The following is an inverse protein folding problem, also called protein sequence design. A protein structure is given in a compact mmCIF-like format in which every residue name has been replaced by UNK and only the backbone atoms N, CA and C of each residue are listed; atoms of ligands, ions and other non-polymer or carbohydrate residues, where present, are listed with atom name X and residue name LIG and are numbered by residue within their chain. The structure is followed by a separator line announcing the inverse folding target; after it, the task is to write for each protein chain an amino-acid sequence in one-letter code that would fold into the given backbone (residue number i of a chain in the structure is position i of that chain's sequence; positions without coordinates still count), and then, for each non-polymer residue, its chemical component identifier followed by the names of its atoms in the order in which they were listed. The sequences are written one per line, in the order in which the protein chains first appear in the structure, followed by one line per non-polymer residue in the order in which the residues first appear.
data_IF_593896659799
#
_entry.id   IF_593896659799
#
_cell.length_a   1.000
_cell.length_b   1.000
_cell.length_c   1.000
_cell.angle_alpha   90.00
_cell.angle_beta   90.00
_cell.angle_gamma   90.00
#
_symmetry.space_group_name_H-M   'P 1'
#
loop_
_entity.id
_entity.type
_entity.pdbx_description
1 polymer ?
#
# COMPACT_ATOMS: atom_id res chain seq x y z
N UNK A 1 -42.78 15.36 42.52
CA UNK A 1 -41.27 15.33 42.41
C UNK A 1 -40.88 17.10 41.71
N UNK A 2 -40.27 17.68 42.06
CA UNK A 2 -39.72 19.19 41.31
C UNK A 2 -38.94 18.57 40.30
N UNK A 3 -39.31 18.77 39.06
CA UNK A 3 -37.82 19.23 38.26
C UNK A 3 -37.15 20.44 38.43
N UNK A 4 -36.03 20.13 38.14
CA UNK A 4 -35.10 21.42 38.55
C UNK A 4 -35.06 22.60 37.04
N UNK A 5 -35.45 23.82 37.25
CA UNK A 5 -35.58 24.32 36.04
C UNK A 5 -34.20 24.86 35.50
N UNK A 6 -33.38 24.42 34.51
CA UNK A 6 -31.83 25.07 34.10
C UNK A 6 -32.33 26.58 33.47
N UNK A 7 -31.54 27.43 34.05
CA UNK A 7 -32.03 28.54 33.78
C UNK A 7 -30.51 28.86 32.74
N UNK A 8 -30.92 28.96 31.64
CA UNK A 8 -29.29 29.25 30.78
C UNK A 8 -29.03 30.34 30.23
N UNK A 9 -27.61 30.30 30.21
CA UNK A 9 -27.22 32.20 30.75
C UNK A 9 -27.08 32.92 29.24
N UNK A 10 -27.92 34.07 29.06
CA UNK A 10 -28.10 34.21 27.79
C UNK A 10 -26.32 35.33 27.24
N UNK A 11 -25.97 34.89 26.42
CA UNK A 11 -24.18 35.02 26.19
C UNK A 11 -24.92 36.68 25.03
N UNK A 12 -24.04 37.50 25.82
CA UNK A 12 -24.71 38.75 24.75
C UNK A 12 -23.67 38.93 23.74
N UNK A 13 -24.47 39.26 22.98
CA UNK A 13 -23.56 39.44 21.34
C UNK A 13 -22.27 40.16 21.30
N UNK A 14 -21.34 39.60 20.64
CA UNK A 14 -19.75 40.49 20.84
C UNK A 14 -20.13 41.00 19.48
N UNK A 15 -19.11 42.47 19.69
CA UNK A 15 -19.34 43.35 18.60
C UNK A 15 -18.58 43.13 17.41
N UNK A 16 -19.43 43.23 16.71
CA UNK A 16 -18.80 43.13 15.21
C UNK A 16 -17.14 43.91 14.57
N UNK A 17 -16.40 43.65 14.55
CA UNK A 17 -15.43 44.87 14.31
C UNK A 17 -15.89 45.07 12.59
N UNK A 18 -15.22 46.46 13.15
CA UNK A 18 -15.91 47.75 11.93
C UNK A 18 -14.99 47.33 10.96
N UNK A 19 -15.63 47.05 9.37
CA UNK A 19 -15.12 47.24 8.32
C UNK A 19 -14.00 48.03 7.54
N UNK A 20 -12.73 47.91 8.07
CA UNK A 20 -11.82 48.42 7.75
C UNK A 20 -11.37 48.26 6.17
N UNK A 21 -12.46 49.30 5.39
CA UNK A 21 -11.90 49.60 4.01
C UNK A 21 -10.71 49.86 3.26
N UNK A 22 -9.71 48.60 2.72
CA UNK A 22 -8.94 49.11 2.29
C UNK A 22 -8.98 49.06 0.78
N UNK A 23 -8.72 50.09 0.24
CA UNK A 23 -8.68 50.64 -1.05
C UNK A 23 -7.68 49.45 -1.85
N UNK A 24 -8.64 48.81 -2.72
CA UNK A 24 -8.04 48.05 -3.80
C UNK A 24 -7.15 48.79 -5.32
N UNK A 25 -6.15 49.01 -5.43
CA UNK A 25 -5.24 49.92 -6.37
C UNK A 25 -6.01 49.55 -7.47
N UNK A 26 -6.69 49.94 -8.22
CA UNK A 26 -7.08 49.35 -9.80
C UNK A 26 -6.07 49.36 -10.35
N UNK A 27 -5.20 48.26 -10.94
CA UNK A 27 -4.24 47.43 -11.75
C UNK A 27 -4.88 47.24 -13.23
N UNK A 28 -5.23 48.62 -13.75
CA UNK A 28 -5.83 48.72 -15.18
C UNK A 28 -4.59 48.79 -16.26
N UNK A 29 -4.41 47.60 -16.85
CA UNK A 29 -3.66 47.81 -18.25
C UNK A 29 -2.28 46.74 -18.17
N UNK A 30 -2.66 45.85 -18.33
CA UNK A 30 -1.34 44.34 -18.46
C UNK A 30 -2.44 43.63 -19.87
N UNK A 31 -2.00 44.55 -20.87
CA UNK A 31 -2.08 43.34 -22.34
C UNK A 31 -1.47 42.42 -22.29
N UNK A 32 -1.43 41.10 -21.87
CA UNK A 32 -1.16 39.91 -22.31
C UNK A 32 -1.95 39.21 -23.75
N UNK A 33 -0.90 40.30 -24.90
CA UNK A 33 -0.99 39.39 -26.33
C UNK A 33 -0.09 38.30 -26.38
N UNK A 34 -0.31 37.14 -25.42
CA UNK A 34 -0.01 35.89 -25.86
C UNK A 34 -0.31 34.94 -26.77
N UNK A 35 1.01 34.81 -27.43
CA UNK A 35 0.90 33.49 -28.74
C UNK A 35 0.35 32.64 -28.24
N UNK A 36 -0.23 31.92 -28.85
CA UNK A 36 -0.99 30.74 -28.82
C UNK A 36 -0.13 29.83 -29.96
N UNK A 37 0.86 28.84 -28.87
CA UNK A 37 2.07 28.11 -29.83
C UNK A 37 1.90 27.04 -28.76
N UNK A 38 0.58 25.76 -29.50
CA UNK A 38 0.28 24.90 -29.55
C UNK A 38 1.73 23.33 -29.02
N UNK A 39 2.54 24.01 -28.44
CA UNK A 39 3.72 23.11 -28.65
C UNK A 39 4.02 22.99 -27.13
N UNK A 40 3.18 22.91 -26.50
CA UNK A 40 3.77 22.21 -24.81
C UNK A 40 3.63 20.86 -24.69
N UNK A 41 4.41 19.98 -24.91
CA UNK A 41 5.12 18.36 -24.44
C UNK A 41 5.97 19.19 -23.48
N UNK A 42 4.69 19.02 -22.44
CA UNK A 42 5.32 19.14 -20.97
C UNK A 42 5.96 17.69 -20.86
N UNK A 43 6.74 17.58 -20.06
CA UNK A 43 7.62 15.92 -20.13
C UNK A 43 6.46 15.53 -18.96
N UNK A 44 6.45 14.10 -19.19
CA UNK A 44 5.59 13.62 -18.40
C UNK A 44 6.33 13.65 -16.99
N UNK A 45 4.98 14.62 -15.92
CA UNK A 45 5.35 14.70 -14.68
C UNK A 45 6.04 13.32 -13.83
N UNK A 46 7.36 13.53 -13.80
CA UNK A 46 8.17 12.56 -12.93
C UNK A 46 7.32 12.50 -11.66
N UNK A 47 6.71 11.46 -10.75
CA UNK A 47 6.11 10.98 -9.85
C UNK A 47 7.58 11.71 -8.80
N UNK A 48 6.91 12.64 -8.01
CA UNK A 48 7.57 13.68 -6.97
C UNK A 48 7.04 12.40 -5.79
N UNK A 49 7.85 11.32 -6.38
CA UNK A 49 8.62 10.57 -5.04
C UNK A 49 9.02 11.61 -4.45
N UNK A 50 8.42 11.51 -3.01
CA UNK A 50 9.40 12.43 -1.84
C UNK A 50 10.84 11.41 -1.65
N UNK A 51 11.63 12.01 -1.50
CA UNK A 51 12.75 11.75 -1.27
C UNK A 51 12.88 10.37 -0.18
N UNK A 52 12.85 9.55 -0.47
CA UNK A 52 13.07 8.67 0.56
C UNK A 52 14.03 8.17 1.73
N UNK A 53 13.95 9.07 2.39
CA UNK A 53 14.57 9.52 3.37
C UNK A 53 14.80 8.20 3.21
N UNK A 54 16.31 8.25 4.20
CA UNK A 54 17.25 6.89 4.48
C UNK A 54 16.78 6.14 5.71
N UNK A 55 15.25 6.33 6.12
CA UNK A 55 15.19 5.11 7.36
C UNK A 55 14.85 4.25 6.62
N UNK A 56 15.32 3.45 7.70
CA UNK A 56 15.63 1.92 7.38
C UNK A 56 14.09 1.47 7.90
N UNK A 57 13.19 0.86 6.96
CA UNK A 57 11.78 0.13 6.86
C UNK A 57 10.64 0.98 7.28
N UNK A 58 9.58 0.87 6.30
CA UNK A 58 8.68 2.30 7.03
C UNK A 58 8.02 0.82 7.84
N UNK A 59 7.37 1.53 8.87
CA UNK A 59 6.21 0.73 9.90
C UNK A 59 5.00 0.72 9.20
N UNK A 60 4.23 1.53 8.58
CA UNK A 60 3.06 1.38 8.31
C UNK A 60 3.36 1.81 6.76
N UNK A 61 2.23 0.86 6.28
CA UNK A 61 2.26 0.69 4.57
C UNK A 61 0.77 1.36 4.24
N UNK A 62 0.55 2.66 3.59
CA UNK A 62 -0.79 3.27 3.69
C UNK A 62 -0.90 2.84 1.85
N UNK A 63 -1.87 2.30 1.33
CA UNK A 63 -2.56 1.77 0.64
C UNK A 63 -3.57 2.26 -0.18
N UNK A 64 -3.48 3.65 -0.56
CA UNK A 64 -4.67 4.41 -0.89
C UNK A 64 -5.38 4.34 -1.99
N UNK A 65 -6.65 3.79 -2.26
CA UNK A 65 -7.11 2.79 -3.66
C UNK A 65 -8.42 3.48 -4.27
N UNK A 66 -8.32 4.40 -5.58
CA UNK A 66 -10.09 4.79 -6.01
C UNK A 66 -10.22 3.53 -6.72
N UNK A 67 -11.86 3.41 -6.63
CA UNK A 67 -12.68 2.28 -7.43
C UNK A 67 -13.71 2.36 -7.78
N UNK A 68 -14.58 1.95 -8.58
CA UNK A 68 -15.84 2.29 -8.53
C UNK A 68 -16.17 1.30 -7.74
N UNK A 69 -17.79 1.61 -7.39
CA UNK A 69 -18.81 0.76 -6.40
C UNK A 69 -19.25 -0.65 -7.34
N UNK A 70 -18.81 -0.57 -9.02
CA UNK A 70 -20.02 -1.97 -9.33
C UNK A 70 -19.37 -2.77 -8.78
N UNK A 71 -17.71 -3.00 -8.74
CA UNK A 71 -17.34 -4.31 -7.77
C UNK A 71 -16.17 -3.84 -6.42
N UNK A 72 -16.86 -4.76 -5.70
CA UNK A 72 -15.75 -5.11 -4.39
C UNK A 72 -14.27 -5.27 -4.70
N UNK A 73 -13.16 -4.11 -3.76
CA UNK A 73 -11.98 -4.31 -3.92
C UNK A 73 -11.78 -5.76 -3.15
N UNK A 74 -10.51 -6.07 -3.69
CA UNK A 74 -10.19 -7.80 -2.53
C UNK A 74 -8.66 -7.03 -2.85
N UNK A 75 -8.10 -6.84 -1.31
CA UNK A 75 -8.67 -7.34 -0.25
C UNK A 75 -9.85 -6.30 0.34
N UNK A 76 -10.54 -6.80 1.02
CA UNK A 76 -11.50 -5.50 1.31
C UNK A 76 -10.78 -4.52 2.32
N UNK A 77 -11.05 -2.63 1.93
CA UNK A 77 -10.06 -1.75 2.81
C UNK A 77 -10.36 -1.73 4.10
N UNK A 78 -9.52 -1.54 4.94
CA UNK A 78 -9.67 -1.25 6.59
C UNK A 78 -10.65 0.23 6.72
N UNK A 79 -10.49 1.09 5.97
CA UNK A 79 -11.50 1.81 5.69
C UNK A 79 -11.58 2.25 3.97
N UNK A 80 -13.37 2.95 4.26
CA UNK A 80 -14.15 2.78 3.00
C UNK A 80 -14.85 4.07 3.09
N UNK A 81 -14.84 5.17 1.67
CA UNK A 81 -15.61 6.11 1.71
C UNK A 81 -16.16 6.41 0.05
N UNK A 82 -17.54 6.71 0.22
CA UNK A 82 -18.28 6.92 -0.93
C UNK A 82 -18.34 8.54 -1.13
N UNK A 83 -18.10 8.80 -2.54
CA UNK A 83 -18.31 10.17 -2.81
C UNK A 83 -18.96 10.31 -3.71
N UNK A 84 -20.07 9.62 -3.98
CA UNK A 84 -21.61 9.93 -4.23
C UNK A 84 -22.43 10.76 -3.52
N UNK A 85 -22.25 11.48 -2.54
CA UNK A 85 -22.72 12.42 -1.47
C UNK A 85 -22.44 13.60 -2.14
N UNK A 86 -21.03 13.54 -2.92
CA UNK A 86 -20.33 15.38 -2.92
C UNK A 86 -21.07 15.46 -3.96
N UNK A 87 -21.23 16.79 -4.27
CA UNK A 87 -21.72 17.49 -5.34
C UNK A 87 -20.90 16.84 -6.93
N UNK A 88 -21.81 16.64 -7.86
CA UNK A 88 -21.60 16.60 -9.33
C UNK A 88 -20.77 17.26 -9.81
N UNK A 89 -19.42 16.91 -10.22
CA UNK A 89 -19.00 17.76 -11.12
C UNK A 89 -19.77 17.64 -12.19
N UNK A 90 -19.90 18.91 -13.28
CA UNK A 90 -20.55 19.43 -14.94
C UNK A 90 -20.15 18.66 -15.77
N UNK A 91 -20.74 17.96 -16.66
CA UNK A 91 -21.37 16.54 -17.28
C UNK A 91 -19.91 17.18 -18.86
N UNK A 92 -19.99 18.07 -19.16
CA UNK A 92 -18.77 19.00 -19.62
C UNK A 92 -17.29 18.48 -19.15
N UNK A 93 -16.76 19.06 -18.13
CA UNK A 93 -15.82 19.00 -17.33
C UNK A 93 -15.11 17.18 -17.31
N UNK A 94 -16.55 16.61 -16.80
CA UNK A 94 -16.52 15.25 -16.55
C UNK A 94 -16.32 14.30 -18.13
N UNK A 95 -16.80 14.70 -18.85
CA UNK A 95 -16.24 14.36 -20.20
C UNK A 95 -14.89 14.50 -20.91
N UNK A 96 -14.56 15.82 -20.15
CA UNK A 96 -13.35 15.91 -20.86
C UNK A 96 -11.71 15.15 -19.80
N UNK A 97 -12.07 15.47 -18.60
CA UNK A 97 -11.06 15.21 -17.74
C UNK A 97 -11.07 13.81 -16.80
N UNK A 98 -10.08 13.23 -16.19
CA UNK A 98 -10.25 12.28 -15.63
C UNK A 98 -9.68 12.81 -14.30
N UNK A 99 -9.82 12.10 -13.25
CA UNK A 99 -9.57 12.37 -11.53
C UNK A 99 -8.01 12.83 -11.19
N UNK A 100 -6.95 12.65 -12.31
CA UNK A 100 -5.29 12.91 -12.73
C UNK A 100 -5.54 14.18 -13.21
N UNK A 101 -6.22 14.90 -13.83
CA UNK A 101 -5.99 16.27 -14.36
C UNK A 101 -6.29 17.30 -13.48
N UNK A 102 -5.26 18.00 -13.25
CA UNK A 102 -5.09 19.48 -12.94
C UNK A 102 -5.95 20.70 -12.53
N UNK A 103 -7.34 20.65 -13.37
CA UNK A 103 -8.10 21.74 -14.06
C UNK A 103 -9.51 20.95 -13.05
N UNK A 104 -9.72 18.92 -12.85
CA UNK A 104 -10.79 18.58 -12.25
C UNK A 104 -10.74 18.87 -10.72
N UNK A 105 -9.32 18.60 -10.57
CA UNK A 105 -8.90 18.78 -8.86
C UNK A 105 -8.80 19.78 -8.25
N UNK A 106 -8.19 21.32 -9.18
CA UNK A 106 -8.74 22.51 -8.86
C UNK A 106 -10.20 22.82 -8.81
N UNK A 107 -11.26 22.14 -9.97
CA UNK A 107 -12.48 22.47 -9.70
C UNK A 107 -12.87 21.78 -8.23
N UNK A 108 -12.92 20.54 -8.28
CA UNK A 108 -13.18 19.95 -7.16
C UNK A 108 -13.02 20.77 -5.47
N UNK A 109 -11.49 21.12 -5.66
CA UNK A 109 -11.02 22.34 -4.62
C UNK A 109 -11.82 23.13 -4.26
N UNK A 110 -12.57 24.00 -5.03
CA UNK A 110 -13.55 24.98 -4.48
C UNK A 110 -14.80 24.43 -3.95
N UNK A 111 -15.07 23.36 -3.74
CA UNK A 111 -16.30 22.66 -3.09
C UNK A 111 -15.77 22.31 -1.70
N UNK A 112 -16.57 23.51 -0.87
CA UNK A 112 -16.16 23.20 0.69
C UNK A 112 -16.38 21.39 1.31
N UNK A 113 -17.30 20.86 1.04
CA UNK A 113 -17.80 19.56 1.18
C UNK A 113 -17.20 18.32 1.10
N UNK A 114 -16.33 18.67 -0.40
CA UNK A 114 -15.03 17.94 -0.77
C UNK A 114 -14.07 18.00 0.09
N UNK A 115 -13.55 19.63 0.62
CA UNK A 115 -12.52 19.90 0.94
C UNK A 115 -12.66 19.29 2.77
N UNK A 116 -13.70 19.40 3.13
CA UNK A 116 -14.06 18.90 4.73
C UNK A 116 -14.10 17.48 5.19
N UNK A 117 -14.52 17.12 3.88
CA UNK A 117 -13.94 15.27 3.40
C UNK A 117 -12.83 15.11 3.55
N UNK A 118 -12.23 15.92 2.62
CA UNK A 118 -10.81 14.96 2.84
C UNK A 118 -9.82 15.39 3.99
N UNK A 119 -10.10 16.30 4.47
CA UNK A 119 -9.56 16.82 5.87
C UNK A 119 -10.18 15.67 6.98
N UNK A 120 -11.42 15.56 6.50
CA UNK A 120 -11.90 14.02 7.60
C UNK A 120 -11.27 12.95 7.24
N UNK A 121 -10.97 12.42 6.42
CA UNK A 121 -10.48 11.37 5.56
C UNK A 121 -9.00 11.20 6.14
N UNK A 122 -8.19 12.34 5.40
CA UNK A 122 -6.98 12.69 6.36
C UNK A 122 -6.46 12.34 7.93
N UNK A 123 -7.80 12.85 8.44
CA UNK A 123 -7.42 12.40 10.27
C UNK A 123 -7.66 11.52 10.66
N UNK A 124 -8.60 10.75 10.10
CA UNK A 124 -9.16 8.98 10.03
C UNK A 124 -8.07 8.17 10.00
N UNK A 125 -7.56 8.28 8.74
CA UNK A 125 -6.19 7.68 8.37
C UNK A 125 -5.17 7.91 9.58
N UNK A 126 -5.09 9.10 9.61
CA UNK A 126 -4.03 9.21 10.97
C UNK A 126 -4.44 8.72 12.22
N UNK A 127 -5.07 8.70 12.63
CA UNK A 127 -5.90 8.46 13.54
C UNK A 127 -6.12 7.15 13.85
N UNK A 128 -6.18 6.01 12.45
CA UNK A 128 -5.98 4.61 12.35
C UNK A 128 -4.48 4.17 12.35
N UNK A 129 -3.68 4.70 11.27
CA UNK A 129 -2.62 4.77 11.43
C UNK A 129 -1.15 4.87 13.03
N UNK A 130 -2.00 5.62 13.66
CA UNK A 130 -1.56 5.41 15.16
C UNK A 130 -1.95 4.26 16.10
N UNK A 131 -3.21 4.13 15.84
CA UNK A 131 -3.69 2.83 16.26
C UNK A 131 -2.68 1.62 16.00
N UNK A 132 -2.57 1.34 15.01
CA UNK A 132 -1.61 0.16 13.71
C UNK A 132 -0.16 -0.16 14.66
N UNK A 133 0.48 1.29 14.79
CA UNK A 133 2.01 1.41 14.95
C UNK A 133 1.81 1.46 16.81
N UNK A 134 0.82 1.50 17.47
CA UNK A 134 0.95 1.15 18.94
C UNK A 134 0.94 -0.10 18.91
N UNK A 135 0.09 -1.34 18.15
CA UNK A 135 -0.07 -2.76 18.40
C UNK A 135 1.47 -3.22 17.68
N UNK A 136 2.26 -2.31 16.68
CA UNK A 136 3.16 -2.84 16.33
C UNK A 136 3.96 -3.05 17.29
N UNK A 137 4.40 -1.26 18.05
CA UNK A 137 5.21 -1.54 19.06
C UNK A 137 5.46 -2.54 20.25
N UNK A 138 3.44 -2.85 20.65
CA UNK A 138 2.97 -3.62 22.00
C UNK A 138 3.61 -5.17 21.38
N UNK A 139 3.32 -5.50 19.96
CA UNK A 139 3.95 -6.76 19.99
C UNK A 139 5.31 -7.38 19.58
N UNK A 140 6.08 -5.82 19.50
CA UNK A 140 7.64 -5.83 19.27
C UNK A 140 8.40 -6.35 20.83
N UNK A 141 7.69 -5.85 21.73
CA UNK A 141 7.73 -5.82 23.07
C UNK A 141 7.43 -6.90 23.67
N UNK A 142 6.17 -7.60 23.04
CA UNK A 142 5.91 -8.96 23.70
C UNK A 142 6.88 -10.24 23.23
N UNK A 143 7.03 -10.00 22.01
CA UNK A 143 8.04 -11.03 21.17
C UNK A 143 9.65 -10.43 21.71
N UNK A 144 10.01 -9.57 22.38
CA UNK A 144 11.33 -9.25 22.74
C UNK A 144 11.49 -9.85 24.44
N UNK A 145 10.12 -9.83 25.26
CA UNK A 145 9.85 -10.37 26.30
C UNK A 145 9.98 -12.02 26.50
N UNK A 146 9.71 -12.63 25.11
CA UNK A 146 9.67 -13.92 25.08
C UNK A 146 10.21 -14.61 24.63
N UNK A 147 11.12 -14.14 23.78
CA UNK A 147 13.05 -13.98 23.33
C UNK A 147 13.85 -13.80 24.44
N UNK A 148 13.43 -13.03 25.36
CA UNK A 148 14.24 -12.98 26.70
C UNK A 148 14.40 -14.50 27.77
N UNK A 149 12.82 -14.52 27.72
CA UNK A 149 12.40 -15.69 28.97
C UNK A 149 13.17 -17.04 27.88
N UNK A 150 13.11 -17.22 27.08
CA UNK A 150 13.39 -18.12 26.24
C UNK A 150 14.99 -18.63 25.98
N UNK A 151 15.88 -17.32 26.11
CA UNK A 151 17.68 -17.13 26.14
C UNK A 151 17.40 -17.57 27.56
N UNK A 152 16.60 -17.14 29.02
CA UNK A 152 17.04 -17.62 30.37
C UNK A 152 16.80 -18.93 30.44
N UNK A 153 15.53 -19.26 29.93
CA UNK A 153 15.21 -21.04 30.23
C UNK A 153 16.41 -21.86 29.37
N UNK A 154 17.35 -21.24 28.56
CA UNK A 154 18.08 -22.43 27.93
C UNK A 154 19.36 -22.01 28.46
N UNK A 155 19.39 -20.68 28.93
CA UNK A 155 20.86 -20.91 29.72
C UNK A 155 20.21 -21.98 31.11
N UNK A 156 19.49 -21.51 32.10
CA UNK A 156 19.15 -22.48 33.14
C UNK A 156 19.35 -24.15 32.48
N UNK A 157 18.70 -24.64 31.25
CA UNK A 157 18.87 -25.90 31.13
C UNK A 157 20.21 -26.58 30.76
N UNK A 158 21.17 -25.12 29.73
CA UNK A 158 22.89 -25.13 30.25
C UNK A 158 23.02 -25.34 31.24
N UNK A 159 23.06 -24.84 32.29
CA UNK A 159 24.02 -25.02 33.20
C UNK A 159 23.63 -26.46 34.00
N UNK A 160 22.38 -26.75 34.14
CA UNK A 160 21.73 -27.92 34.55
C UNK A 160 22.05 -29.34 34.07
N UNK A 161 22.83 -29.20 32.46
CA UNK A 161 22.99 -29.83 31.88
C UNK A 161 24.64 -30.19 32.11
N UNK A 162 25.39 -28.90 32.78
CA UNK A 162 26.89 -29.12 33.02
C UNK A 162 27.16 -29.47 34.74
N UNK A 163 26.12 -29.66 35.48
CA UNK A 163 26.14 -30.06 36.71
C UNK A 163 25.72 -31.50 36.71
N UNK A 164 25.11 -32.31 35.83
CA UNK A 164 24.39 -33.00 35.42
C UNK A 164 26.19 -34.17 35.04
N UNK A 165 26.94 -33.47 33.76
CA UNK A 165 28.12 -34.16 33.13
C UNK A 165 29.26 -33.80 34.51
N UNK A 166 29.24 -33.10 35.20
CA UNK A 166 30.47 -33.16 36.25
C UNK A 166 29.90 -33.99 37.50
N UNK A 167 28.65 -34.66 37.70
CA UNK A 167 28.20 -35.79 38.36
C UNK A 167 28.72 -36.91 38.01
N UNK A 168 28.49 -37.15 36.88
CA UNK A 168 29.04 -38.05 35.91
C UNK A 168 30.18 -38.34 36.09
N UNK A 169 31.41 -37.42 35.76
CA UNK A 169 32.31 -37.51 36.25
C UNK A 169 32.74 -38.20 37.43
N UNK A 170 32.20 -37.57 38.21
CA UNK A 170 32.55 -37.99 40.01
C UNK A 170 32.31 -39.27 40.20
N UNK A 171 31.47 -40.23 39.63
CA UNK A 171 30.74 -41.52 39.76
C UNK A 171 31.85 -42.37 39.25
N UNK A 172 32.59 -42.13 37.57
CA UNK A 172 32.93 -43.04 36.97
C UNK A 172 34.82 -43.28 37.49
N UNK A 173 35.25 -41.81 38.73
CA UNK A 173 36.32 -42.04 38.97
C UNK A 173 36.69 -43.46 40.50
N UNK A 174 35.58 -44.02 40.29
CA UNK A 174 35.69 -44.93 41.34
C UNK A 174 35.37 -46.47 41.27
N UNK A 175 35.03 -46.96 39.97
CA UNK A 175 34.83 -48.19 39.35
C UNK A 175 36.36 -48.66 38.49
N UNK A 176 37.22 -49.32 39.69
CA UNK A 176 38.21 -50.02 40.16
C UNK A 176 37.52 -51.75 38.76
N UNK A 177 38.85 -52.01 37.53
CA UNK A 177 38.73 -52.74 36.91
C UNK A 177 38.04 -54.14 37.29
N UNK A 178 36.74 -54.98 36.39
CA UNK A 178 37.67 -56.39 36.11
C UNK A 178 37.50 -56.90 35.00
N UNK A 179 38.58 -57.66 34.40
CA UNK A 179 39.11 -58.07 33.47
C UNK A 179 37.87 -58.83 32.34
N UNK A 180 38.37 -59.04 31.74
CA UNK A 180 37.92 -59.71 30.27
C UNK A 180 37.19 -60.97 30.13
N UNK A 181 36.33 -61.05 28.78
CA UNK A 181 36.55 -62.03 28.18
C UNK A 181 35.32 -61.87 27.00
N UNK A 182 35.83 -62.73 25.92
CA UNK A 182 34.53 -62.21 24.65
C UNK A 182 33.27 -62.96 24.06
N UNK A 183 33.16 -62.91 22.81
CA UNK A 183 32.46 -63.90 21.79
C UNK A 183 30.85 -63.70 22.19
N UNK A 184 29.93 -63.73 21.10
CA UNK A 184 29.11 -64.31 20.18
C UNK A 184 28.43 -63.16 19.63
N UNK A 185 28.56 -63.75 18.14
CA UNK A 185 27.33 -62.99 17.23
C UNK A 185 26.14 -63.07 16.85
N UNK A 186 25.33 -62.53 16.39
CA UNK A 186 23.82 -62.92 15.88
C UNK A 186 24.00 -62.33 14.51
N UNK A 187 23.69 -63.64 13.44
CA UNK A 187 23.26 -63.03 12.16
C UNK A 187 22.05 -62.51 12.27
N UNK A 188 21.63 -62.27 10.78
CA UNK A 188 20.72 -61.36 10.22
C UNK A 188 19.54 -62.72 10.56
N UNK A 189 18.22 -62.78 9.34
CA UNK A 189 17.05 -61.96 8.66
C UNK A 189 16.11 -61.15 8.88
N UNK A 190 15.87 -60.56 7.29
CA UNK A 190 14.57 -60.86 6.34
C UNK A 190 13.63 -59.16 6.97
N UNK A 191 13.59 -58.51 6.25
CA UNK A 191 12.61 -58.04 4.94
C UNK A 191 11.46 -56.94 5.17
N UNK A 192 11.72 -56.57 3.86
CA UNK A 192 10.52 -55.97 2.69
C UNK A 192 9.85 -54.83 3.74
N UNK A 193 10.33 -53.13 2.31
CA UNK A 193 9.24 -53.19 0.98
C UNK A 193 8.89 -51.76 1.02
N UNK A 194 9.60 -51.61 -0.67
CA UNK A 194 9.22 -50.45 -1.06
C UNK A 194 8.36 -49.88 -1.64
N UNK A 195 7.31 -49.19 -2.24
CA UNK A 195 8.05 -48.05 -3.55
C UNK A 195 8.34 -46.75 -3.45
N UNK A 196 8.97 -46.13 -4.03
CA UNK A 196 8.61 -45.86 -5.30
C UNK A 196 7.73 -45.40 -6.40
N UNK A 197 8.64 -43.89 -6.45
CA UNK A 197 8.45 -42.82 -7.14
C UNK A 197 9.36 -41.65 -7.60
N UNK A 198 10.13 -41.93 -8.63
CA UNK A 198 10.70 -41.67 -9.96
C UNK A 198 11.10 -40.08 -10.02
N UNK A 199 12.70 -40.21 -10.01
CA UNK A 199 13.00 -39.03 -10.45
C UNK A 199 13.37 -38.45 -11.92
N UNK A 200 13.50 -37.25 -11.75
CA UNK A 200 14.30 -37.12 -12.99
C UNK A 200 15.51 -36.33 -12.98
N UNK A 201 16.56 -37.31 -12.89
CA UNK A 201 17.68 -36.71 -12.83
C UNK A 201 18.43 -35.97 -14.22
N UNK A 202 19.41 -34.31 -14.32
CA UNK A 202 20.24 -33.80 -14.83
C UNK A 202 21.69 -33.89 -14.70
N UNK A 203 22.28 -35.02 -14.74
CA UNK A 203 23.89 -34.80 -13.63
C UNK A 203 25.02 -33.68 -14.44
N UNK A 204 25.60 -33.19 -13.58
CA UNK A 204 26.70 -32.14 -14.01
C UNK A 204 27.93 -32.97 -12.57
N UNK A 205 28.94 -33.69 -13.52
CA UNK A 205 29.85 -34.28 -12.56
C UNK A 205 30.84 -32.71 -12.61
N UNK A 206 31.27 -32.55 -11.61
CA UNK A 206 32.63 -31.49 -11.54
C UNK A 206 32.90 -31.58 -9.64
N UNK A 207 34.00 -31.93 -10.02
CA UNK A 207 35.08 -32.49 -8.86
C UNK A 207 35.95 -31.65 -8.25
N UNK A 208 35.30 -30.73 -7.48
CA UNK A 208 36.89 -29.61 -7.08
C UNK A 208 36.73 -29.77 -5.87
N UNK A 209 37.60 -30.47 -4.66
CA UNK A 209 38.22 -30.22 -3.36
C UNK A 209 37.73 -29.05 -2.88
N UNK A 210 36.58 -28.45 -2.29
CA UNK A 210 36.66 -26.76 -2.04
C UNK A 210 36.35 -27.14 -0.31
N UNK A 211 37.17 -26.42 0.48
CA UNK A 211 37.59 -26.56 1.74
C UNK A 211 35.79 -25.46 2.37
N UNK A 212 35.16 -26.74 2.49
CA UNK A 212 33.84 -26.00 3.33
C UNK A 212 34.19 -24.77 4.64
N UNK A 213 34.28 -23.97 4.13
CA UNK A 213 34.40 -22.98 5.55
C UNK A 213 32.93 -22.57 5.78
N UNK A 214 32.73 -23.36 7.31
CA UNK A 214 30.94 -23.70 7.53
C UNK A 214 31.10 -21.93 7.79
N UNK A 215 30.37 -21.39 6.91
CA UNK A 215 30.12 -19.55 7.08
C UNK A 215 28.80 -19.80 8.54
N UNK A 216 29.47 -19.96 9.50
CA UNK A 216 28.60 -18.92 10.79
C UNK A 216 27.04 -18.94 9.85
N UNK A 217 26.33 -19.34 10.01
CA UNK A 217 24.90 -18.61 9.44
C UNK A 217 24.44 -17.34 10.17
N UNK A 218 24.49 -16.54 9.43
CA UNK A 218 23.97 -15.42 9.99
C UNK A 218 22.72 -15.12 10.33
N UNK A 219 22.91 -14.72 11.71
CA UNK A 219 21.29 -14.73 12.20
C UNK A 219 20.31 -14.39 11.14
N UNK A 220 18.79 -14.89 10.87
CA UNK A 220 18.18 -13.81 9.77
C UNK A 220 17.57 -12.86 10.37
N UNK A 221 18.25 -11.51 9.74
CA UNK A 221 17.94 -10.92 9.72
C UNK A 221 16.47 -10.17 10.03
N UNK A 222 15.82 -9.84 11.33
CA UNK A 222 14.40 -9.94 11.30
C UNK A 222 13.76 -8.77 10.32
N UNK A 223 13.67 -8.91 9.07
CA UNK A 223 12.85 -7.99 8.60
C UNK A 223 11.10 -7.77 9.01
N UNK A 224 11.02 -6.58 9.46
CA UNK A 224 9.90 -5.80 9.79
C UNK A 224 8.91 -5.59 8.73
N UNK A 225 7.91 -6.78 9.01
CA UNK A 225 6.72 -6.26 7.83
C UNK A 225 5.89 -5.26 7.78
N UNK A 226 5.80 -4.14 7.36
CA UNK A 226 5.09 -3.16 7.89
C UNK A 226 3.46 -3.81 8.08
N UNK A 227 2.98 -2.71 8.62
CA UNK A 227 1.33 -2.86 9.05
C UNK A 227 0.77 -2.38 7.99
N UNK A 228 -0.22 -2.83 6.77
CA UNK A 228 -0.66 -2.29 5.68
C UNK A 228 -2.30 -1.74 6.62
N UNK A 229 -1.89 -0.64 6.05
CA UNK A 229 -3.33 -0.08 5.67
C UNK A 229 -4.21 0.72 4.74
N UNK A 230 -5.34 -0.24 4.64
CA UNK A 230 -5.83 -0.12 3.01
C UNK A 230 -7.40 1.02 3.50
N UNK A 231 -6.84 2.19 2.45
CA UNK A 231 -7.82 2.88 2.24
C UNK A 231 -9.01 2.75 0.51
N UNK A 232 -10.18 2.73 0.88
CA UNK A 232 -11.00 2.53 -0.30
C UNK A 232 -11.75 4.00 -0.53
N UNK A 233 -11.45 4.40 -1.74
CA UNK A 233 -12.26 5.64 -1.62
C UNK A 233 -13.21 5.27 -2.88
N UNK A 234 -14.06 5.10 -3.02
CA UNK A 234 -15.36 4.79 -4.58
C UNK A 234 -16.19 6.18 -5.00
N UNK A 235 -16.37 6.11 -5.83
CA UNK A 235 -17.25 6.96 -6.46
C UNK A 235 -18.07 5.99 -7.85
N UNK A 236 -19.16 6.65 -8.59
CA UNK A 236 -19.89 6.17 -9.36
C UNK A 236 -19.56 5.01 -10.44
N UNK A 237 -18.18 5.38 -11.03
CA UNK A 237 -17.56 4.83 -12.11
C UNK A 237 -16.21 4.90 -11.96
N UNK A 238 -15.69 5.31 -10.84
CA UNK A 238 -14.31 4.93 -10.25
C UNK A 238 -12.66 5.57 -11.26
N UNK A 239 -13.44 6.27 -11.90
CA UNK A 239 -12.16 7.19 -12.94
C UNK A 239 -12.10 8.83 -12.41
N UNK A 240 -13.39 9.71 -11.75
CA UNK A 240 -13.17 10.91 -11.56
C UNK A 240 -13.12 11.24 -10.01
N UNK A 241 -13.73 11.54 -9.46
CA UNK A 241 -13.72 12.17 -7.88
C UNK A 241 -12.92 11.10 -7.40
N UNK A 242 -13.24 10.22 -7.26
CA UNK A 242 -12.60 9.02 -6.48
C UNK A 242 -10.67 8.96 -6.54
N UNK A 243 -10.64 9.05 -7.57
CA UNK A 243 -9.16 8.91 -8.37
C UNK A 243 -8.80 10.82 -7.77
N UNK A 244 -9.18 11.86 -8.24
CA UNK A 244 -9.02 12.87 -7.71
C UNK A 244 -8.63 13.14 -6.09
N UNK A 245 -9.82 12.84 -5.56
CA UNK A 245 -9.48 12.58 -3.99
C UNK A 245 -8.48 11.83 -3.78
N UNK A 246 -8.02 10.32 -3.98
CA UNK A 246 -6.79 9.74 -3.90
C UNK A 246 -5.63 10.28 -4.02
N UNK A 247 -5.23 11.32 -5.35
CA UNK A 247 -4.05 12.17 -5.57
C UNK A 247 -4.17 13.22 -4.78
N UNK A 248 -5.04 14.29 -4.50
CA UNK A 248 -5.23 14.77 -3.43
C UNK A 248 -4.85 14.52 -1.86
N UNK A 249 -5.35 12.97 -1.55
CA UNK A 249 -4.10 12.74 0.19
C UNK A 249 -3.12 12.31 -0.51
N UNK A 250 -2.87 11.74 -1.21
CA UNK A 250 -1.73 11.31 -1.63
C UNK A 250 -0.04 12.68 -1.41
N UNK A 251 -0.86 13.83 -1.99
CA UNK A 251 0.32 15.04 -1.82
C UNK A 251 0.25 15.75 -0.47
N UNK A 252 -0.93 15.63 0.34
CA UNK A 252 -0.79 15.39 2.30
C UNK A 252 0.47 15.24 2.96
N UNK A 253 1.17 15.61 3.92
CA UNK A 253 1.95 15.29 4.27
C UNK A 253 1.68 14.30 6.18
N UNK A 254 2.37 13.09 5.97
CA UNK A 254 2.64 12.14 6.19
C UNK A 254 3.52 11.32 7.37
N UNK A 255 3.51 11.00 8.47
CA UNK A 255 4.16 10.46 9.11
C UNK A 255 5.99 10.13 8.11
N UNK A 256 7.16 10.00 8.53
CA UNK A 256 7.98 10.22 7.93
C UNK A 256 8.74 8.51 7.81
N UNK A 257 7.81 8.24 8.45
CA UNK A 257 8.02 6.33 9.18
C UNK A 257 6.76 5.48 8.78
N UNK A 258 5.71 6.45 7.66
CA UNK A 258 5.02 5.82 6.55
C UNK A 258 4.97 5.40 5.38
N UNK A 259 5.26 4.90 4.17
CA UNK A 259 5.30 4.64 3.32
C UNK A 259 3.81 4.88 2.41
N UNK A 260 3.79 5.56 1.41
CA UNK A 260 2.60 5.50 1.19
C UNK A 260 2.61 5.84 -0.56
N UNK A 261 1.39 4.41 -0.79
CA UNK A 261 0.86 3.78 -2.16
C UNK A 261 -0.37 4.43 -2.70
N UNK A 262 -0.75 4.86 -3.70
CA UNK A 262 -1.57 5.18 -4.77
C UNK A 262 -1.99 4.54 -6.29
N UNK A 263 -2.75 4.11 -5.92
CA UNK A 263 -3.60 3.16 -6.71
C UNK A 263 -4.40 2.96 -7.47
N UNK A 264 -4.92 3.30 -8.53
CA UNK A 264 -6.20 3.61 -9.89
C UNK A 264 -6.51 2.24 -10.14
N UNK A 265 -7.57 1.57 -9.49
CA UNK A 265 -7.91 -0.05 -10.09
C UNK A 265 -8.93 0.40 -11.08
N UNK A 266 -9.65 0.96 -11.77
CA UNK A 266 -10.16 1.49 -12.86
C UNK A 266 -9.63 2.05 -13.75
N UNK A 267 -8.83 3.12 -13.55
CA UNK A 267 -7.95 3.95 -14.35
C UNK A 267 -6.69 2.80 -15.05
N UNK A 268 -5.89 2.51 -14.28
CA UNK A 268 -4.88 1.79 -14.62
C UNK A 268 -5.26 0.55 -15.64
N UNK A 269 -6.18 -0.41 -15.54
CA UNK A 269 -6.74 -1.20 -16.67
C UNK A 269 -6.92 -1.33 -17.70
N UNK A 270 -7.41 0.09 -17.97
CA UNK A 270 -7.35 0.20 -19.69
C UNK A 270 -6.29 0.66 -19.91
N UNK A 271 -5.21 0.79 -19.82
CA UNK A 271 -3.41 1.33 -19.80
C UNK A 271 -2.82 -0.07 -20.36
N UNK A 272 -3.44 -1.56 -20.32
CA UNK A 272 -2.73 -2.02 -21.48
C UNK A 272 -3.14 -1.78 -22.96
N UNK A 273 -1.90 -1.19 -23.32
CA UNK A 273 -1.83 -1.13 -24.69
C UNK A 273 -1.93 -2.40 -25.25
N UNK A 274 -3.03 -3.26 -26.11
CA UNK A 274 -3.27 -4.42 -26.44
C UNK A 274 -2.07 -4.75 -27.38
N UNK A 275 -1.04 -5.23 -26.12
CA UNK A 275 0.13 -6.40 -26.35
C UNK A 275 -0.64 -7.07 -27.65
N UNK A 276 -0.63 -7.48 -28.86
CA UNK A 276 -0.81 -7.87 -29.77
C UNK A 276 -2.24 -7.83 -30.42
N UNK A 277 -2.71 -6.09 -30.32
CA UNK A 277 -3.35 -6.31 -32.08
C UNK A 277 -2.88 -5.30 -32.29
N UNK A 278 -1.75 -5.26 -33.01
CA UNK A 278 -1.55 -4.96 -34.54
C UNK A 278 -2.93 -4.45 -34.69
N UNK A 279 -3.38 -3.05 -35.17
CA UNK A 279 -3.77 -2.30 -35.86
C UNK A 279 -3.46 -2.38 -37.32
N UNK A 280 -3.51 -3.63 -38.23
CA UNK A 280 -3.21 -3.86 -38.74
C UNK A 280 -3.41 -2.41 -40.02
N UNK A 281 -2.34 -1.90 -40.64
CA UNK A 281 -2.80 -1.25 -41.72
C UNK A 281 -3.65 -1.38 -42.53
N UNK A 282 -4.55 -1.42 -41.98
CA UNK A 282 -5.56 -1.44 -43.13
C UNK A 282 -6.40 0.06 -44.04
N UNK A 283 -5.35 0.40 -44.17
CA UNK A 283 -4.93 1.22 -45.68
C UNK A 283 -5.53 0.30 -46.76
N UNK A 284 -7.26 -0.05 -46.96
CA UNK A 284 -7.53 -1.00 -47.69
C UNK A 284 -9.21 -1.29 -47.76
N UNK A 285 -9.79 0.19 -47.33
CA UNK A 285 -11.26 -0.15 -47.82
C UNK A 285 -11.69 1.50 -48.20
N UNK A 286 -11.58 1.87 -49.35
CA UNK A 286 -11.46 2.87 -50.10
C UNK A 286 -13.18 2.54 -50.41
N UNK A 287 -14.01 2.10 -50.11
CA UNK A 287 -15.59 1.83 -50.66
C UNK A 287 -15.77 3.47 -50.43
N UNK A 288 -15.52 4.35 -51.77
CA UNK A 288 -16.54 5.37 -52.24
C UNK A 288 -18.03 4.55 -52.47
N UNK A 289 -18.99 5.17 -51.04
CA UNK A 289 -20.17 5.01 -51.81
C UNK A 289 -20.79 6.24 -52.88
N UNK A 290 -20.34 5.97 -53.49
CA UNK A 290 -21.18 7.34 -54.47
C UNK A 290 -22.19 6.91 -54.72
N UNK A 291 -23.46 7.42 -53.85
CA UNK A 291 -24.78 7.69 -54.13
C UNK A 291 -25.11 8.48 -54.95
N UNK A 292 -24.67 8.81 -56.36
CA UNK A 292 -25.78 9.83 -57.28
C UNK A 292 -27.13 10.31 -56.73
N UNK A 293 -28.12 11.35 -56.90
CA UNK A 293 -28.73 11.99 -56.32
C UNK A 293 -30.13 10.88 -57.03
N UNK A 294 -31.02 11.95 -57.00
CA UNK A 294 -31.62 13.16 -57.76
C UNK A 294 -32.24 14.40 -56.64
N UNK A 295 -32.18 15.53 -57.24
CA UNK A 295 -33.19 16.47 -57.77
C UNK A 295 -34.27 16.13 -57.22
N UNK A 296 -34.29 17.68 -56.46
CA UNK A 296 -35.52 18.55 -56.60
C UNK A 296 -36.79 18.39 -56.43
N UNK A 297 -37.26 18.80 -55.34
CA UNK A 297 -38.57 19.78 -55.58
C UNK A 297 -38.78 21.10 -54.69
N UNK A 298 -38.76 22.28 -55.46
CA UNK A 298 -39.52 23.24 -54.71
C UNK A 298 -41.12 23.57 -54.74
N UNK A 299 -41.52 23.87 -53.92
CA UNK A 299 -43.10 23.74 -54.10
C UNK A 299 -43.17 25.20 -52.50
N UNK A 300 -43.83 26.15 -53.36
CA UNK A 300 -43.96 27.30 -52.98
C UNK A 300 -45.27 27.82 -51.67
#
# INVERSE_FOLDING_TARGET
MSTPTVTIPVIAPTPTPAAASEEIPSIAGLNISGSESDDDISPPATPILQPMALHAEPTILITLTSFSLAIPLQPTPDLKYDLRSLPSSEKHVRSKYDGRAKQFREWLSREEEYVAMLSKVENEVLAKGRELEEEAKHEKAEKEKEAAHKAELAKADAEKAELEKAEIEKAEAGKVEPEAEPEAEPETPVSASAPEQSEAAESVAGDDDDMVVVEKAKEPVNVHVPKNLRVGISCEMGHHSSVAFVEELGRRRWPVEWALEVVHRDVDKQRNPRKGKARGNDKGGRTRNVRSGPEHVTED
#
